data_IF_354270117151
#
_entry.id   IF_354270117151
#
_cell.length_a   1.000
_cell.length_b   1.000
_cell.length_c   1.000
_cell.angle_alpha   90.00
_cell.angle_beta   90.00
_cell.angle_gamma   90.00
#
_symmetry.space_group_name_H-M   'P 1'
#
loop_
_entity.id
_entity.type
_entity.pdbx_description
1 polymer ?
#
# COMPACT_ATOMS: atom_id res chain seq x y z
N UNK A 1 13.84 21.92 -15.94
CA UNK A 1 13.76 20.14 -15.78
C UNK A 1 13.25 19.49 -17.22
N UNK A 2 13.68 18.39 -17.37
CA UNK A 2 13.80 17.74 -18.77
C UNK A 2 12.02 17.03 -18.59
N UNK A 3 11.99 16.84 -19.46
CA UNK A 3 10.51 16.09 -20.50
C UNK A 3 11.07 15.16 -21.52
N UNK A 4 10.16 14.07 -21.18
CA UNK A 4 10.52 13.34 -22.89
C UNK A 4 8.97 13.17 -23.80
N UNK A 5 9.21 13.40 -24.51
CA UNK A 5 7.60 13.11 -26.03
C UNK A 5 7.60 12.40 -26.83
N UNK A 6 7.01 11.74 -26.69
CA UNK A 6 6.57 10.69 -27.59
C UNK A 6 5.44 11.33 -28.96
N UNK A 7 5.96 11.35 -29.96
CA UNK A 7 4.96 11.53 -31.26
C UNK A 7 4.87 10.35 -31.80
N UNK A 8 3.97 9.75 -32.24
CA UNK A 8 3.18 8.71 -32.80
C UNK A 8 1.91 9.09 -33.79
N UNK A 9 2.12 8.34 -34.93
CA UNK A 9 1.18 7.94 -35.32
C UNK A 9 0.98 6.38 -36.30
N UNK A 10 -0.51 5.90 -35.61
CA UNK A 10 -1.12 4.55 -36.24
C UNK A 10 -1.53 4.60 -37.85
N UNK A 11 -1.82 3.81 -38.33
CA UNK A 11 -2.66 3.24 -39.34
C UNK A 11 -3.87 2.86 -39.19
N UNK A 12 -4.79 3.29 -39.68
CA UNK A 12 -6.58 3.15 -39.09
C UNK A 12 -6.87 1.67 -39.27
N UNK A 13 -6.30 0.81 -40.08
CA UNK A 13 -6.42 -0.80 -40.45
C UNK A 13 -6.24 -1.71 -38.70
N UNK A 14 -5.41 -1.21 -38.10
CA UNK A 14 -4.75 -2.39 -36.85
C UNK A 14 -5.65 -1.43 -35.63
N UNK A 15 -6.98 -1.83 -35.37
CA UNK A 15 -7.96 -1.57 -34.44
C UNK A 15 -7.19 -1.99 -33.27
N UNK A 16 -6.79 -3.08 -33.00
CA UNK A 16 -6.90 -4.10 -31.96
C UNK A 16 -4.97 -3.38 -31.27
N UNK A 17 -4.17 -3.28 -32.28
CA UNK A 17 -2.94 -2.84 -31.87
C UNK A 17 -3.16 -0.86 -31.19
N UNK A 18 -4.23 -0.29 -32.23
CA UNK A 18 -4.66 1.29 -31.87
C UNK A 18 -4.98 0.89 -29.99
N UNK A 19 -5.51 -0.04 -29.94
CA UNK A 19 -6.58 -0.10 -28.60
C UNK A 19 -5.67 -0.52 -27.25
N UNK A 20 -4.31 -1.36 -27.67
CA UNK A 20 -3.40 -1.67 -27.16
C UNK A 20 -1.98 -0.65 -26.86
N UNK A 21 -2.16 0.11 -27.55
CA UNK A 21 -0.87 1.46 -27.84
C UNK A 21 -1.95 2.35 -26.33
N UNK A 22 -2.74 2.93 -27.00
CA UNK A 22 -3.68 3.58 -26.25
C UNK A 22 -3.93 3.01 -24.85
N UNK A 23 -4.26 2.07 -24.72
CA UNK A 23 -4.07 1.37 -22.74
C UNK A 23 -2.85 1.99 -22.45
N UNK A 24 -1.34 1.72 -23.25
CA UNK A 24 -0.47 1.44 -22.53
C UNK A 24 0.36 2.74 -22.17
N UNK A 25 -0.55 3.68 -23.49
CA UNK A 25 0.16 5.18 -22.59
C UNK A 25 -0.97 5.56 -21.54
N UNK A 26 -2.08 5.37 -21.59
CA UNK A 26 -3.22 5.51 -20.55
C UNK A 26 -2.57 4.85 -19.18
N UNK A 27 -2.04 3.71 -19.66
CA UNK A 27 -1.14 3.06 -18.16
C UNK A 27 -0.43 3.31 -17.38
N UNK A 28 0.83 4.42 -18.45
CA UNK A 28 2.12 4.89 -18.04
C UNK A 28 2.00 6.41 -17.52
N UNK A 29 0.61 6.35 -17.41
CA UNK A 29 0.59 7.93 -16.80
C UNK A 29 0.92 9.42 -17.43
N UNK A 30 0.98 8.73 -18.70
CA UNK A 30 1.30 10.05 -19.50
C UNK A 30 -0.05 11.44 -20.07
N UNK A 31 0.81 12.68 -19.96
CA UNK A 31 -0.03 13.59 -20.43
C UNK A 31 -0.48 13.49 -21.50
N UNK A 32 -1.13 13.87 -22.26
CA UNK A 32 -1.49 14.06 -23.85
C UNK A 32 -1.66 15.99 -24.29
N UNK A 33 -0.50 16.16 -25.03
CA UNK A 33 -0.64 17.23 -25.58
C UNK A 33 -1.44 17.72 -26.57
N UNK A 34 -1.48 16.37 -27.93
CA UNK A 34 -2.17 16.40 -28.60
C UNK A 34 -2.70 15.07 -29.41
N UNK A 35 -3.74 15.15 -30.09
CA UNK A 35 -3.44 14.16 -31.15
C UNK A 35 -1.99 12.96 -31.05
N UNK A 36 -1.84 11.60 -31.27
CA UNK A 36 -0.54 11.37 -30.93
C UNK A 36 1.03 12.37 -30.65
N UNK A 37 0.58 13.00 -29.72
CA UNK A 37 1.66 14.03 -28.77
C UNK A 37 1.34 13.15 -27.58
N UNK A 38 2.67 12.55 -26.86
CA UNK A 38 2.26 12.47 -25.41
C UNK A 38 3.11 12.78 -24.77
N UNK A 39 3.65 13.38 -23.35
CA UNK A 39 3.99 13.88 -22.58
C UNK A 39 4.24 13.18 -21.13
N UNK A 40 5.84 13.08 -20.66
CA UNK A 40 6.32 12.08 -19.75
C UNK A 40 7.65 13.26 -18.95
N UNK A 41 7.85 13.31 -17.85
CA UNK A 41 9.06 13.29 -16.89
C UNK A 41 9.84 12.66 -17.54
N UNK A 42 11.03 13.37 -17.72
CA UNK A 42 12.23 12.73 -18.25
C UNK A 42 13.10 11.78 -16.43
N UNK A 43 12.68 10.42 -16.38
CA UNK A 43 12.64 9.80 -15.78
C UNK A 43 13.13 8.32 -16.30
N UNK A 44 13.81 7.18 -16.02
CA UNK A 44 14.30 6.05 -16.50
C UNK A 44 12.72 5.26 -17.06
N UNK A 45 12.26 4.93 -15.89
CA UNK A 45 11.00 4.24 -16.08
C UNK A 45 10.42 4.93 -17.03
N UNK A 46 10.00 6.21 -17.17
CA UNK A 46 9.07 6.61 -18.37
C UNK A 46 9.59 6.96 -19.51
N UNK A 47 10.88 6.81 -19.95
CA UNK A 47 12.22 6.24 -20.94
C UNK A 47 11.53 4.32 -21.56
N UNK A 48 11.99 3.73 -20.72
CA UNK A 48 11.67 2.52 -20.70
C UNK A 48 9.66 2.12 -21.12
N UNK A 49 9.12 3.11 -20.46
CA UNK A 49 7.78 2.76 -20.94
C UNK A 49 6.95 3.55 -22.37
N UNK A 50 8.18 4.31 -22.62
CA UNK A 50 7.84 5.20 -24.13
C UNK A 50 8.54 4.16 -24.88
N UNK A 51 9.09 4.01 -24.69
CA UNK A 51 10.55 2.93 -25.59
C UNK A 51 9.58 1.62 -25.81
N UNK A 52 8.84 1.19 -25.08
CA UNK A 52 8.02 -0.02 -24.96
C UNK A 52 7.04 0.29 -25.88
N UNK A 53 6.03 1.20 -25.44
CA UNK A 53 5.25 1.80 -26.21
C UNK A 53 5.66 2.41 -28.01
N UNK A 54 6.82 2.65 -28.02
CA UNK A 54 7.46 2.97 -29.38
C UNK A 54 7.04 1.79 -30.42
N UNK A 55 7.72 0.53 -29.71
CA UNK A 55 8.02 -0.54 -30.26
C UNK A 55 7.06 -1.12 -30.36
N UNK A 56 6.15 -1.18 -29.89
CA UNK A 56 4.54 -1.54 -30.46
C UNK A 56 4.45 -0.78 -31.41
N UNK A 57 4.26 0.59 -31.33
CA UNK A 57 3.82 1.24 -32.56
C UNK A 57 4.50 0.88 -33.81
N UNK A 58 5.95 0.51 -33.77
CA UNK A 58 6.24 0.45 -35.02
C UNK A 58 5.97 -1.46 -35.55
N UNK A 59 5.77 -2.04 -34.59
CA UNK A 59 5.28 -3.19 -34.69
C UNK A 59 4.14 -3.81 -35.83
N UNK A 60 3.36 -2.39 -35.13
CA UNK A 60 1.89 -2.56 -35.86
C UNK A 60 2.14 -1.19 -37.53
N UNK A 61 2.97 -1.13 -37.94
CA UNK A 61 3.11 -0.68 -38.79
C UNK A 61 3.17 1.24 -38.86
N UNK A 62 3.13 1.83 -37.67
CA UNK A 62 3.34 3.28 -37.43
C UNK A 62 4.53 3.71 -37.59
N UNK A 63 4.70 5.14 -37.30
CA UNK A 63 5.59 5.72 -37.49
C UNK A 63 5.78 6.65 -35.60
N UNK A 64 7.03 6.46 -35.28
CA UNK A 64 7.18 7.12 -33.44
C UNK A 64 8.39 8.31 -33.60
N UNK A 65 8.76 9.20 -32.89
CA UNK A 65 9.41 10.00 -32.67
C UNK A 65 9.21 10.13 -31.06
N UNK A 66 10.61 9.46 -30.34
CA UNK A 66 10.89 9.90 -29.42
C UNK A 66 12.19 11.04 -28.89
N UNK A 67 11.72 11.93 -28.40
CA UNK A 67 12.60 13.01 -28.06
C UNK A 67 12.63 13.50 -26.80
N UNK A 68 13.75 13.96 -26.03
CA UNK A 68 14.19 15.04 -24.76
C UNK A 68 13.81 16.24 -25.17
N UNK A 69 13.22 17.06 -24.66
CA UNK A 69 12.66 18.53 -24.50
C UNK A 69 12.55 19.18 -23.69
N UNK A 70 12.77 20.31 -23.85
CA UNK A 70 12.80 21.34 -22.60
C UNK A 70 12.30 22.59 -23.32
N UNK A 71 11.50 23.20 -22.19
CA UNK A 71 10.69 24.10 -22.10
C UNK A 71 11.35 25.49 -22.44
N UNK A 72 10.94 26.19 -23.69
CA UNK A 72 12.30 27.67 -23.92
C UNK A 72 12.10 27.99 -22.96
N UNK A 73 10.33 28.48 -22.78
CA UNK A 73 9.25 29.23 -21.74
C UNK A 73 9.68 29.43 -20.59
N UNK A 74 9.98 28.70 -19.74
CA UNK A 74 10.14 27.90 -18.38
C UNK A 74 8.63 27.80 -18.04
N UNK A 75 7.64 27.43 -19.15
CA UNK A 75 6.58 26.58 -18.81
C UNK A 75 6.77 25.14 -17.94
N UNK A 76 5.97 24.95 -17.22
CA UNK A 76 5.74 23.64 -16.01
C UNK A 76 4.91 23.17 -17.05
N UNK A 77 4.71 21.86 -17.01
CA UNK A 77 3.87 20.59 -17.31
C UNK A 77 3.11 20.07 -16.25
N UNK A 78 3.31 20.99 -14.60
CA UNK A 78 2.88 19.93 -13.43
C UNK A 78 1.75 19.53 -13.87
N UNK A 79 0.61 20.89 -13.72
CA UNK A 79 -0.71 20.40 -13.56
C UNK A 79 -0.85 19.80 -14.67
N UNK A 80 -0.88 19.19 -15.63
CA UNK A 80 -1.04 17.96 -16.32
C UNK A 80 -0.82 16.37 -16.05
N UNK A 81 -0.13 16.24 -14.60
CA UNK A 81 0.06 15.41 -14.20
C UNK A 81 -0.63 15.43 -12.44
N UNK A 82 -1.70 16.17 -12.18
CA UNK A 82 -2.43 16.40 -11.28
C UNK A 82 -3.29 15.65 -11.24
N UNK A 83 -3.41 14.23 -9.84
CA UNK A 83 -3.51 13.81 -9.60
C UNK A 83 -5.12 13.62 -8.71
N UNK A 84 -4.96 14.92 -7.46
CA UNK A 84 -5.43 15.18 -6.55
C UNK A 84 -7.30 14.56 -6.86
N UNK A 85 -7.85 14.93 -7.86
CA UNK A 85 -9.56 14.50 -8.31
C UNK A 85 -9.58 12.94 -7.96
N UNK A 86 -8.70 12.02 -8.56
CA UNK A 86 -8.21 10.81 -8.38
C UNK A 86 -8.09 10.43 -6.58
N UNK A 87 -7.34 11.00 -6.31
CA UNK A 87 -6.91 10.95 -5.33
C UNK A 87 -8.36 10.92 -3.80
N UNK A 88 -8.93 12.16 -4.31
CA UNK A 88 -10.07 12.35 -3.64
C UNK A 88 -11.01 11.38 -4.28
N UNK A 89 -11.37 10.75 -5.17
CA UNK A 89 -12.98 9.69 -5.29
C UNK A 89 -12.33 8.63 -4.34
N UNK A 90 -10.59 7.89 -4.71
CA UNK A 90 -10.14 7.24 -3.86
C UNK A 90 -10.54 7.48 -2.39
N UNK A 91 -10.35 8.33 -1.79
CA UNK A 91 -10.63 9.14 -0.25
C UNK A 91 -12.15 9.02 0.03
N UNK A 92 -13.20 9.39 -1.29
CA UNK A 92 -14.43 8.98 -0.92
C UNK A 92 -14.74 6.95 -0.84
N UNK A 93 -13.89 6.48 -1.74
CA UNK A 93 -14.06 5.24 -1.74
C UNK A 93 -13.57 4.77 -0.30
N UNK A 94 -12.74 4.93 0.19
CA UNK A 94 -12.05 4.48 1.41
C UNK A 94 -13.14 4.79 2.75
N UNK A 95 -13.49 6.21 2.90
CA UNK A 95 -14.56 6.48 3.99
C UNK A 95 -15.56 5.84 3.63
N UNK A 96 -16.67 5.50 2.73
CA UNK A 96 -17.92 4.49 2.43
C UNK A 96 -17.12 2.96 2.44
N UNK A 97 -16.21 2.57 2.71
CA UNK A 97 -15.91 1.52 3.38
C UNK A 97 -15.60 1.10 4.90
N UNK A 98 -15.02 2.08 5.33
CA UNK A 98 -14.61 2.05 6.41
C UNK A 98 -15.94 2.41 6.94
N UNK A 99 -17.25 3.07 6.74
CA UNK A 99 -18.73 3.18 7.37
C UNK A 99 -19.15 2.12 7.55
N UNK A 100 -19.08 1.33 6.38
CA UNK A 100 -19.65 -0.35 5.62
C UNK A 100 -19.19 -1.02 7.22
N UNK A 101 -17.78 -0.99 7.44
CA UNK A 101 -17.35 -1.71 8.55
C UNK A 101 -18.14 -1.33 10.16
N UNK A 102 -18.26 0.05 10.59
CA UNK A 102 -19.10 0.18 11.47
C UNK A 102 -20.24 -0.29 11.61
N UNK A 103 -20.70 -0.51 10.96
CA UNK A 103 -22.08 -1.25 10.05
C UNK A 103 -22.61 -2.73 10.64
N UNK A 104 -21.87 -3.04 9.52
CA UNK A 104 -22.16 -4.37 9.50
C UNK A 104 -20.83 -5.52 10.20
N UNK A 105 -19.88 -5.01 10.74
CA UNK A 105 -19.08 -5.84 11.40
C UNK A 105 -18.21 -7.01 11.27
N UNK A 106 -18.27 -6.97 9.27
CA UNK A 106 -17.40 -8.27 8.84
C UNK A 106 -16.47 -8.19 8.24
N UNK A 107 -15.53 -8.49 8.91
CA UNK A 107 -14.21 -7.37 8.84
C UNK A 107 -13.13 -8.40 7.41
N UNK A 108 -14.23 -9.95 7.54
CA UNK A 108 -13.32 -10.44 5.91
C UNK A 108 -13.46 -10.15 4.60
N UNK A 109 -14.57 -9.26 4.88
CA UNK A 109 -15.09 -8.68 3.76
C UNK A 109 -14.36 -7.01 3.17
N UNK A 110 -14.23 -6.69 3.99
CA UNK A 110 -13.47 -5.06 4.28
C UNK A 110 -12.24 -5.75 4.10
N UNK A 111 -10.90 -6.64 4.71
CA UNK A 111 -10.14 -7.05 4.01
C UNK A 111 -10.29 -7.50 2.74
N UNK A 112 -10.77 -7.42 1.85
CA UNK A 112 -10.87 -8.01 0.78
C UNK A 112 -11.18 -6.39 -0.30
N UNK A 113 -12.31 -5.74 0.04
CA UNK A 113 -12.51 -4.31 0.03
C UNK A 113 -10.79 -3.52 -0.47
N UNK A 114 -10.02 -3.48 1.15
CA UNK A 114 -9.01 -3.04 1.20
C UNK A 114 -7.97 -3.21 -0.02
N UNK A 115 -7.46 -4.37 0.18
CA UNK A 115 -7.09 -5.03 -1.18
C UNK A 115 -7.05 -4.47 -2.21
N UNK A 116 -8.81 -4.32 -2.91
CA UNK A 116 -8.65 -3.60 -3.77
C UNK A 116 -8.33 -2.35 -4.36
N UNK A 117 -8.94 -1.71 -2.54
CA UNK A 117 -8.50 -0.18 -2.88
C UNK A 117 -7.06 0.25 -2.75
N UNK A 118 -6.03 -1.01 -2.11
CA UNK A 118 -4.50 -0.93 -1.78
C UNK A 118 -3.94 -1.07 -3.71
N UNK A 119 -4.03 -1.96 -4.20
CA UNK A 119 -4.46 -2.15 -5.68
C UNK A 119 -4.77 -0.69 -6.52
N UNK A 120 -5.38 -0.57 -6.55
CA UNK A 120 -5.77 0.97 -6.83
C UNK A 120 -5.22 1.91 -6.65
N UNK A 121 -5.09 2.01 -5.50
CA UNK A 121 -3.93 3.61 -4.49
C UNK A 121 -2.61 3.00 -5.09
N UNK A 122 -1.73 1.93 -5.13
CA UNK A 122 -0.70 1.42 -5.95
C UNK A 122 -0.64 1.38 -7.39
N UNK A 123 -1.91 1.69 -8.66
CA UNK A 123 -1.95 1.99 -9.66
C UNK A 123 -1.83 3.41 -10.08
N UNK A 124 -3.08 4.56 -9.10
CA UNK A 124 -2.60 5.51 -9.36
C UNK A 124 -1.04 6.38 -8.73
N UNK A 125 -0.56 5.35 -7.48
CA UNK A 125 0.57 6.46 -7.14
C UNK A 125 1.53 5.82 -7.91
N UNK A 126 1.49 4.34 -9.33
CA UNK A 126 2.61 3.97 -9.51
C UNK A 126 3.03 5.22 -11.24
N UNK A 127 1.89 6.14 -11.55
CA UNK A 127 1.91 6.91 -12.54
C UNK A 127 1.58 8.63 -12.03
N UNK A 128 1.84 8.63 -10.53
CA UNK A 128 1.64 9.85 -9.90
C UNK A 128 3.47 10.19 -9.87
N UNK A 129 3.53 11.42 -10.89
CA UNK A 129 5.20 11.80 -10.69
C UNK A 129 4.95 13.39 -9.89
N UNK A 130 4.51 13.34 -9.28
CA UNK A 130 4.90 14.48 -8.07
C UNK A 130 3.95 14.34 -7.01
N UNK A 131 4.19 12.97 -6.06
CA UNK A 131 3.21 12.88 -4.89
C UNK A 131 3.35 14.39 -4.42
N UNK A 132 2.20 14.57 -3.78
CA UNK A 132 1.61 15.83 -3.09
C UNK A 132 1.05 15.07 -1.99
N UNK A 133 0.41 16.08 -0.95
CA UNK A 133 -0.47 15.72 0.36
C UNK A 133 -1.67 14.82 0.16
N UNK A 134 -2.43 14.97 -1.18
CA UNK A 134 -3.73 13.70 -1.28
C UNK A 134 -2.96 12.52 -1.33
N UNK A 135 -1.95 12.43 -2.00
CA UNK A 135 -1.17 11.24 -1.89
C UNK A 135 -0.91 10.62 -0.69
N UNK A 136 -0.90 11.25 0.12
CA UNK A 136 -0.78 10.80 1.62
C UNK A 136 -1.70 10.62 2.05
N UNK A 137 -2.92 11.45 2.14
CA UNK A 137 -3.65 11.13 3.21
C UNK A 137 -4.16 9.79 2.24
N UNK A 138 -4.62 9.79 1.38
CA UNK A 138 -5.17 8.79 0.94
C UNK A 138 -4.41 6.95 1.26
N UNK A 139 -3.20 7.26 1.46
CA UNK A 139 -2.29 5.99 2.52
C UNK A 139 -2.41 6.33 3.43
N UNK A 140 -2.51 7.07 4.28
CA UNK A 140 -2.78 7.21 5.69
C UNK A 140 -4.11 7.01 6.20
N UNK A 141 -4.88 7.23 5.38
CA UNK A 141 -6.78 6.59 5.51
C UNK A 141 -7.14 5.33 5.44
N UNK A 142 -6.00 4.55 4.06
CA UNK A 142 -6.07 3.21 3.47
C UNK A 142 -5.24 2.37 5.05
N UNK A 143 -4.02 2.78 5.63
CA UNK A 143 -3.68 2.33 6.55
C UNK A 143 -4.12 2.27 8.03
N UNK A 144 -5.50 3.63 8.25
CA UNK A 144 -5.70 3.44 9.19
C UNK A 144 -7.23 2.56 8.90
N UNK A 145 -7.67 2.43 8.13
CA UNK A 145 -8.97 1.07 7.93
C UNK A 145 -7.92 -0.17 7.88
N UNK A 146 -7.08 -0.26 7.62
CA UNK A 146 -6.15 -1.65 7.71
C UNK A 146 -5.89 -1.85 9.32
N UNK A 147 -5.80 -0.94 9.85
CA UNK A 147 -5.43 -1.14 11.17
C UNK A 147 -7.04 -1.81 12.10
N UNK A 148 -8.17 -0.67 11.74
CA UNK A 148 -9.58 -0.80 12.45
C UNK A 148 -10.03 -1.91 11.83
N UNK A 149 -9.31 -3.09 10.45
CA UNK A 149 -10.49 -4.35 10.05
C UNK A 149 -9.23 -5.10 10.95
N UNK A 150 -8.23 -4.93 11.32
CA UNK A 150 -6.98 -5.98 12.27
C UNK A 150 -7.74 -5.90 13.75
N UNK A 151 -8.28 -4.67 14.42
CA UNK A 151 -9.06 -4.75 15.77
C UNK A 151 -9.68 -5.31 15.88
N UNK A 152 -10.49 -5.25 14.68
CA UNK A 152 -11.99 -5.91 15.16
C UNK A 152 -11.85 -8.02 14.66
N UNK A 153 -11.19 -8.11 13.68
CA UNK A 153 -10.59 -9.58 14.05
C UNK A 153 -9.97 -10.17 15.25
N UNK A 154 -8.83 -9.42 15.50
CA UNK A 154 -8.58 -9.70 16.85
C UNK A 154 -8.47 -8.42 17.82
N UNK A 155 -9.80 -8.37 18.94
CA UNK A 155 -9.85 -7.29 19.59
C UNK A 155 -8.97 -7.08 20.57
N UNK A 156 -8.45 -8.71 20.71
CA UNK A 156 -7.45 -8.73 22.36
C UNK A 156 -6.44 -8.49 21.75
N UNK A 157 -5.81 -8.03 20.44
CA UNK A 157 -4.41 -7.62 20.26
C UNK A 157 -3.91 -6.55 20.96
N UNK A 158 -2.82 -6.78 21.60
CA UNK A 158 -2.05 -5.50 22.39
C UNK A 158 -1.80 -4.75 20.92
N UNK A 159 -1.98 -3.29 21.60
CA UNK A 159 -1.35 -2.63 20.33
C UNK A 159 -0.45 -1.70 20.80
N UNK A 160 0.66 -0.83 20.33
CA UNK A 160 2.04 -0.27 20.46
C UNK A 160 1.39 0.85 21.05
N UNK A 161 1.89 0.92 22.35
CA UNK A 161 1.66 1.61 23.42
C UNK A 161 2.92 2.49 23.31
N UNK A 162 3.02 3.99 23.00
CA UNK A 162 4.44 4.63 23.31
C UNK A 162 4.65 4.71 25.10
N UNK A 163 5.15 3.60 25.63
CA UNK A 163 5.20 3.62 27.07
C UNK A 163 6.83 3.26 27.43
N UNK A 164 7.21 3.76 28.51
CA UNK A 164 8.48 3.42 28.78
C UNK A 164 8.67 2.20 29.47
N UNK A 165 9.37 1.18 28.82
CA UNK A 165 9.32 0.10 29.44
C UNK A 165 10.12 0.04 30.53
N UNK A 166 9.81 -0.56 31.77
CA UNK A 166 10.55 -0.61 33.35
C UNK A 166 11.22 -1.91 33.08
N UNK A 167 12.51 -1.42 33.05
CA UNK A 167 13.66 -2.45 33.49
C UNK A 167 13.00 -3.60 35.08
N UNK A 168 12.79 -4.65 35.02
CA UNK A 168 12.36 -5.73 35.81
C UNK A 168 13.66 -6.89 36.13
N UNK A 169 14.09 -6.96 37.32
CA UNK A 169 14.74 -8.20 37.78
C UNK A 169 14.14 -9.53 37.38
N UNK A 170 14.91 -9.84 36.62
CA UNK A 170 14.96 -11.37 36.05
C UNK A 170 14.84 -12.18 37.16
N UNK A 171 15.29 -12.29 38.62
CA UNK A 171 15.26 -13.07 40.15
C UNK A 171 13.72 -13.18 40.18
N UNK A 172 13.12 -12.09 39.83
CA UNK A 172 12.02 -12.34 40.50
C UNK A 172 10.56 -12.72 40.02
N UNK A 173 11.37 -13.27 38.44
CA UNK A 173 10.28 -14.25 37.78
C UNK A 173 11.03 -15.55 37.02
N UNK A 174 11.44 -16.61 38.13
CA UNK A 174 12.06 -17.86 37.80
C UNK A 174 10.94 -18.45 38.51
N UNK A 175 10.59 -19.93 37.79
CA UNK A 175 9.61 -20.73 37.95
C UNK A 175 8.56 -20.30 38.13
N UNK A 176 8.06 -19.82 36.93
CA UNK A 176 6.31 -18.77 37.15
C UNK A 176 5.73 -19.76 36.22
N UNK A 177 4.13 -20.10 36.19
CA UNK A 177 3.39 -20.03 35.37
C UNK A 177 3.16 -18.88 34.38
N UNK A 178 3.40 -18.62 33.05
CA UNK A 178 3.81 -17.77 31.88
C UNK A 178 1.90 -18.32 31.54
N UNK A 179 1.36 -17.45 31.02
CA UNK A 179 -0.36 -16.99 30.47
C UNK A 179 -0.37 -16.31 29.30
N UNK A 180 -0.77 -16.68 28.37
CA UNK A 180 -1.42 -15.93 27.23
C UNK A 180 -1.97 -16.45 26.38
N UNK A 181 -2.96 -16.04 25.38
CA UNK A 181 -4.03 -16.63 24.72
C UNK A 181 -3.81 -17.56 24.03
N UNK A 182 -4.81 -18.84 23.79
CA UNK A 182 -4.89 -20.07 22.85
C UNK A 182 -4.65 -19.47 21.39
N UNK A 183 -4.14 -20.70 20.79
CA UNK A 183 -3.75 -20.12 19.43
C UNK A 183 -2.48 -19.15 18.97
N UNK A 184 -1.47 -19.57 19.40
CA UNK A 184 -0.40 -18.19 19.53
C UNK A 184 0.05 -18.12 17.99
N UNK A 185 -0.08 -16.56 17.57
CA UNK A 185 0.85 -16.36 16.58
C UNK A 185 2.47 -16.41 16.63
N UNK A 186 2.87 -16.15 15.79
CA UNK A 186 4.76 -16.25 15.38
C UNK A 186 5.24 -15.63 16.41
N UNK A 187 4.65 -14.54 16.65
CA UNK A 187 5.02 -13.59 17.70
C UNK A 187 4.83 -14.12 19.21
N UNK A 188 3.82 -14.62 19.64
CA UNK A 188 3.62 -15.25 21.09
C UNK A 188 4.33 -16.19 21.10
N UNK A 189 4.57 -17.65 20.14
CA UNK A 189 5.53 -18.45 20.11
C UNK A 189 7.23 -17.93 20.29
N UNK A 190 7.48 -16.66 19.67
CA UNK A 190 9.05 -16.01 20.18
C UNK A 190 9.05 -16.02 21.22
N UNK A 191 8.37 -14.81 21.98
CA UNK A 191 7.90 -14.92 23.60
C UNK A 191 8.12 -15.85 24.39
N UNK A 192 7.76 -16.77 24.20
CA UNK A 192 7.72 -17.98 24.82
C UNK A 192 8.87 -18.90 24.75
N UNK A 193 9.37 -18.52 23.68
CA UNK A 193 10.60 -19.03 23.72
C UNK A 193 12.13 -18.47 24.28
N UNK A 194 12.12 -16.99 24.14
CA UNK A 194 12.64 -15.78 24.72
C UNK A 194 12.76 -16.40 26.58
N UNK A 195 11.44 -16.07 27.00
CA UNK A 195 10.91 -16.40 28.26
C UNK A 195 11.98 -17.49 28.95
N UNK A 196 11.99 -18.87 27.97
CA UNK A 196 12.17 -19.83 28.33
C UNK A 196 13.98 -19.96 28.48
N UNK A 197 14.09 -19.07 27.52
CA UNK A 197 15.73 -18.82 26.92
C UNK A 197 16.62 -18.20 27.58
N UNK A 198 15.91 -17.17 28.38
CA UNK A 198 16.71 -15.77 28.70
C UNK A 198 16.12 -15.68 30.16
N UNK A 199 14.97 -15.80 30.46
CA UNK A 199 14.31 -15.29 31.84
C UNK A 199 13.95 -16.26 32.71
N UNK A 200 13.78 -17.22 32.06
CA UNK A 200 13.12 -17.94 33.06
C UNK A 200 12.83 -19.96 32.67
N UNK A 201 14.06 -20.58 32.93
CA UNK A 201 13.99 -21.91 32.13
C UNK A 201 13.42 -23.00 32.26
N UNK A 202 12.42 -22.75 33.99
CA UNK A 202 11.48 -23.93 33.97
C UNK A 202 9.91 -23.41 33.56
N UNK A 203 9.91 -22.49 32.83
CA UNK A 203 8.81 -21.78 32.75
C UNK A 203 7.69 -22.87 32.26
N UNK A 204 6.22 -22.89 32.88
CA UNK A 204 5.26 -23.58 32.47
C UNK A 204 4.58 -22.47 31.68
N UNK A 205 4.12 -22.96 30.77
CA UNK A 205 3.16 -22.21 29.94
C UNK A 205 1.33 -22.34 29.94
N UNK A 206 0.67 -21.59 29.98
CA UNK A 206 -1.01 -21.50 29.81
C UNK A 206 -1.42 -21.21 28.76
N UNK A 207 -2.30 -21.91 27.91
CA UNK A 207 -2.91 -21.22 26.65
C UNK A 207 -4.25 -21.30 27.42
N UNK A 208 -4.75 -19.45 27.50
CA UNK A 208 -6.03 -19.33 27.66
C UNK A 208 -7.10 -18.93 26.61
N UNK A 209 -8.38 -19.15 26.93
CA UNK A 209 -9.64 -19.43 26.19
C UNK A 209 -9.85 -17.47 26.04
N UNK A 210 -9.81 -16.97 27.06
CA UNK A 210 -9.83 -15.33 27.16
C UNK A 210 -8.49 -14.76 28.55
N UNK A 211 -8.28 -13.58 27.54
CA UNK A 211 -6.86 -13.17 28.51
C UNK A 211 -7.38 -12.91 30.37
N UNK A 212 -9.03 -12.51 30.28
CA UNK A 212 -9.29 -12.36 31.97
C UNK A 212 -9.38 -13.70 32.39
N UNK A 213 -9.11 -14.83 31.95
CA UNK A 213 -8.87 -15.89 32.50
C UNK A 213 -7.56 -16.38 32.97
N UNK A 214 -6.93 -15.56 33.12
CA UNK A 214 -5.49 -15.39 33.87
C UNK A 214 -5.23 -15.86 34.77
N UNK A 215 -4.87 -16.77 35.37
CA UNK A 215 -4.69 -16.94 37.18
C UNK A 215 -4.25 -15.97 38.01
N UNK A 216 -4.30 -15.98 38.84
CA UNK A 216 -3.56 -14.71 39.97
C UNK A 216 -2.52 -15.02 40.22
N UNK A 217 -2.00 -16.38 40.03
CA UNK A 217 -0.58 -17.09 40.02
C UNK A 217 0.35 -17.05 38.94
N UNK A 218 -0.49 -17.00 37.95
CA UNK A 218 0.18 -16.86 36.57
C UNK A 218 0.85 -15.00 35.93
N UNK A 219 1.95 -15.27 35.45
CA UNK A 219 2.19 -13.76 34.41
C UNK A 219 1.92 -14.01 33.38
N UNK A 220 0.94 -13.47 33.00
CA UNK A 220 0.31 -12.59 31.85
C UNK A 220 1.66 -12.16 30.58
N UNK A 221 1.60 -12.50 29.25
CA UNK A 221 2.29 -12.12 28.50
C UNK A 221 1.92 -11.94 26.78
N UNK A 222 1.80 -10.55 26.45
CA UNK A 222 1.34 -10.89 24.94
C UNK A 222 -0.42 -10.51 25.48
N UNK A 223 -0.76 -9.66 26.15
CA UNK A 223 -2.30 -9.61 26.71
C UNK A 223 -3.11 -8.28 26.10
#
# INVERSE_FOLDING_TARGET
MNWIILIMSLPAENATIRMRVWRAVKTSGAAVLRDGVYLLPARNNCRSSFAAIAADVQSGGGTTSLMQVESLDGSDFFGLFDRRETYAALLIEIDNVSNALAITNNAQEILKQLRKLRKTFAAVSGIDFFPGEAQKQADAALSELELNAKRMLAPDEPQAIDATVPHLSVSAYQDRIWATRRRPWVDRLASAWLIRRFIDPNARFAWLASCGDCPADALGFDF
#
